data_IF_217253667681
#
_entry.id   IF_217253667681
#
_cell.length_a   1.000
_cell.length_b   1.000
_cell.length_c   1.000
_cell.angle_alpha   90.00
_cell.angle_beta   90.00
_cell.angle_gamma   90.00
#
_symmetry.space_group_name_H-M   'P 1'
#
loop_
_entity.id
_entity.type
_entity.pdbx_description
1 polymer ?
#
# COMPACT_ATOMS: atom_id res chain seq x y z
N UNK A 1 -7.04 -2.50 26.40
CA UNK A 1 -8.32 -1.83 27.16
C UNK A 1 -9.11 -1.61 25.76
N UNK A 2 -10.71 -1.48 25.55
CA UNK A 2 -11.41 -0.87 25.13
C UNK A 2 -12.22 0.53 25.68
N UNK A 3 -12.60 1.77 25.57
CA UNK A 3 -13.25 2.49 26.19
C UNK A 3 -14.55 3.08 25.13
N UNK A 4 -15.19 3.83 25.84
CA UNK A 4 -16.23 4.52 25.31
C UNK A 4 -15.53 6.25 25.50
N UNK A 5 -15.34 6.80 24.28
CA UNK A 5 -14.58 7.88 24.02
C UNK A 5 -15.66 8.85 24.44
N UNK A 6 -16.71 8.98 24.60
CA UNK A 6 -17.63 10.06 25.42
C UNK A 6 -17.69 9.87 27.05
N UNK A 7 -18.19 8.46 26.99
CA UNK A 7 -18.64 8.81 29.19
C UNK A 7 -16.69 7.95 29.71
N UNK A 8 -16.00 7.79 28.75
CA UNK A 8 -14.70 7.54 29.41
C UNK A 8 -14.78 6.00 29.93
N UNK A 9 -15.91 5.06 29.99
CA UNK A 9 -16.12 4.04 30.54
C UNK A 9 -15.75 2.87 29.73
N UNK A 10 -14.63 2.15 30.78
CA UNK A 10 -14.21 1.05 30.24
C UNK A 10 -15.29 -0.12 29.85
N UNK A 11 -15.33 -0.70 28.71
CA UNK A 11 -15.65 -1.74 27.64
C UNK A 11 -15.49 -2.67 28.15
N UNK A 12 -14.18 -3.06 27.41
CA UNK A 12 -13.29 -4.67 27.28
C UNK A 12 -11.91 -4.45 27.86
N UNK A 13 -11.50 -5.33 28.24
CA UNK A 13 -10.02 -5.45 28.96
C UNK A 13 -10.08 -6.74 27.74
N UNK A 14 -9.05 -6.83 26.71
CA UNK A 14 -8.55 -7.77 25.80
C UNK A 14 -7.39 -8.57 26.50
N UNK A 15 -7.48 -9.51 27.27
CA UNK A 15 -6.23 -10.67 27.66
C UNK A 15 -5.92 -11.64 26.62
N UNK A 16 -4.76 -12.06 26.64
CA UNK A 16 -4.44 -13.04 26.17
C UNK A 16 -3.15 -12.97 25.22
N UNK A 17 -2.03 -12.31 25.10
CA UNK A 17 -0.90 -11.74 24.29
C UNK A 17 0.06 -12.13 25.82
N UNK A 18 1.23 -12.80 25.10
CA UNK A 18 1.92 -13.31 26.14
C UNK A 18 3.19 -12.27 26.76
N UNK A 19 3.59 -11.19 25.91
CA UNK A 19 3.87 -10.19 26.31
C UNK A 19 3.64 -8.76 26.03
N UNK A 20 4.27 -7.51 25.90
CA UNK A 20 3.76 -6.37 25.86
C UNK A 20 2.99 -6.21 24.19
N UNK A 21 1.80 -5.61 24.46
CA UNK A 21 1.26 -5.06 23.05
C UNK A 21 1.80 -3.72 22.60
N UNK A 22 2.06 -3.97 21.77
CA UNK A 22 3.28 -2.83 20.88
C UNK A 22 2.32 -1.84 20.29
N UNK A 23 1.15 -2.39 19.38
CA UNK A 23 0.46 -2.13 18.37
C UNK A 23 -1.33 -2.49 18.55
N UNK A 24 -2.32 -1.71 18.53
CA UNK A 24 -3.98 -2.34 18.18
C UNK A 24 -4.12 -0.83 16.89
N UNK A 25 -5.20 -1.84 15.51
CA UNK A 25 -5.99 -0.94 15.00
C UNK A 25 -7.33 -1.15 15.00
N UNK A 26 -8.24 -0.35 14.34
CA UNK A 26 -9.38 -1.06 14.40
C UNK A 26 -10.23 -1.86 12.69
N UNK A 27 -10.58 -2.42 12.50
CA UNK A 27 -11.20 -2.98 10.81
C UNK A 27 -11.58 -1.43 10.82
N UNK A 28 -12.01 -1.78 9.34
CA UNK A 28 -12.70 -0.54 8.95
C UNK A 28 -14.73 -0.47 9.06
N UNK A 29 -14.85 -1.63 9.80
CA UNK A 29 -16.29 -1.61 9.40
C UNK A 29 -16.14 -1.51 11.26
N UNK A 30 -15.10 -1.46 12.07
CA UNK A 30 -15.27 -1.70 13.89
C UNK A 30 -15.70 -2.70 14.47
N UNK A 31 -15.67 -3.61 13.87
CA UNK A 31 -15.82 -4.83 14.32
C UNK A 31 -15.16 -5.71 14.92
N UNK A 32 -14.01 -5.55 14.47
CA UNK A 32 -12.71 -6.18 14.96
C UNK A 32 -11.62 -5.22 15.26
N UNK A 33 -10.80 -5.98 16.00
CA UNK A 33 -9.33 -5.36 16.97
C UNK A 33 -8.28 -6.23 16.08
N UNK A 34 -7.27 -5.37 15.43
CA UNK A 34 -6.17 -6.47 15.05
C UNK A 34 -4.94 -5.60 16.60
N UNK A 35 -4.42 -6.58 17.27
CA UNK A 35 -3.35 -6.26 18.16
C UNK A 35 -1.73 -7.13 17.80
N UNK A 36 -0.93 -6.16 17.91
CA UNK A 36 0.60 -7.02 17.73
C UNK A 36 1.50 -7.13 19.02
N UNK A 37 2.01 -7.74 19.22
CA UNK A 37 2.94 -7.62 20.62
C UNK A 37 4.42 -8.25 20.12
N UNK A 38 5.15 -8.25 21.13
CA UNK A 38 6.57 -8.86 21.32
C UNK A 38 6.30 -10.01 21.72
N UNK A 39 5.40 -10.72 21.93
CA UNK A 39 5.39 -12.28 21.91
C UNK A 39 5.08 -12.39 20.80
N UNK A 40 5.75 -11.92 19.75
CA UNK A 40 5.47 -12.50 18.04
C UNK A 40 4.19 -12.51 17.30
N UNK A 41 3.32 -12.52 18.17
CA UNK A 41 1.84 -12.67 17.16
C UNK A 41 1.31 -11.96 17.07
N UNK A 42 0.26 -11.62 16.04
CA UNK A 42 -0.80 -10.65 16.19
C UNK A 42 -2.08 -11.66 16.09
N UNK A 43 -3.29 -10.58 17.50
CA UNK A 43 -4.54 -11.35 17.59
C UNK A 43 -5.46 -10.32 16.78
N UNK A 44 -6.73 -10.87 16.73
CA UNK A 44 -7.74 -10.65 16.28
C UNK A 44 -9.07 -10.28 17.51
N UNK A 45 -9.88 -10.10 17.83
CA UNK A 45 -10.52 -9.47 18.76
C UNK A 45 -12.14 -9.24 18.35
N UNK A 46 -13.00 -9.88 18.84
CA UNK A 46 -14.08 -9.31 18.03
C UNK A 46 -14.72 -8.25 19.50
N UNK A 47 -15.29 -7.22 18.78
CA UNK A 47 -15.40 -5.89 19.89
C UNK A 47 -16.89 -6.46 20.69
N UNK A 48 -17.34 -6.82 19.89
CA UNK A 48 -18.87 -7.25 20.83
C UNK A 48 -18.87 -7.79 21.96
N UNK A 49 -17.81 -8.84 22.08
CA UNK A 49 -17.83 -9.97 22.62
C UNK A 49 -16.23 -9.68 24.12
N UNK A 50 -15.75 -8.85 23.59
CA UNK A 50 -14.41 -8.65 24.11
C UNK A 50 -13.01 -10.28 23.40
N UNK A 51 -13.93 -11.11 22.79
CA UNK A 51 -12.79 -12.29 22.68
C UNK A 51 -11.80 -12.58 21.92
N UNK A 52 -10.79 -13.33 22.12
CA UNK A 52 -10.22 -13.40 20.86
C UNK A 52 -10.91 -14.45 19.52
N UNK A 53 -10.92 -13.61 18.72
CA UNK A 53 -11.37 -14.49 17.21
C UNK A 53 -10.39 -15.33 16.98
N UNK A 54 -9.04 -15.43 16.71
CA UNK A 54 -8.02 -15.62 15.69
C UNK A 54 -6.57 -15.15 16.50
N UNK A 55 -5.81 -16.32 16.17
CA UNK A 55 -4.03 -15.95 16.58
C UNK A 55 -3.80 -16.05 15.31
N UNK A 56 -2.95 -15.26 14.86
CA UNK A 56 -2.23 -15.10 13.75
C UNK A 56 -0.74 -15.23 13.80
N UNK A 57 -0.24 -16.23 13.95
CA UNK A 57 1.68 -16.83 13.95
C UNK A 57 1.79 -17.02 12.74
N UNK A 58 3.51 -16.51 12.73
CA UNK A 58 4.80 -16.92 11.47
C UNK A 58 5.87 -15.84 12.00
N UNK A 59 5.43 -14.19 12.45
CA UNK A 59 6.61 -13.76 12.51
C UNK A 59 7.67 -14.27 13.40
N UNK A 60 9.00 -14.55 13.49
CA UNK A 60 9.73 -14.99 14.36
C UNK A 60 10.43 -13.63 14.73
N UNK A 61 9.98 -12.16 15.19
CA UNK A 61 10.37 -11.33 16.16
C UNK A 61 9.04 -10.65 16.10
N UNK A 62 9.18 -9.69 17.51
CA UNK A 62 7.75 -9.07 17.59
C UNK A 62 6.96 -7.81 16.22
N UNK A 63 6.21 -7.96 16.34
CA UNK A 63 5.32 -7.37 15.54
C UNK A 63 4.75 -5.79 16.49
N UNK A 64 5.51 -4.43 15.25
CA UNK A 64 5.75 -4.07 15.62
C UNK A 64 4.37 -2.89 15.02
N UNK A 65 4.04 -3.24 14.05
CA UNK A 65 2.66 -2.25 13.45
C UNK A 65 1.70 -3.47 12.40
N UNK A 66 0.54 -3.11 12.67
CA UNK A 66 -0.40 -3.84 12.23
C UNK A 66 -1.65 -3.13 11.32
N UNK A 67 -1.90 -2.99 9.97
CA UNK A 67 -2.51 -2.04 9.50
C UNK A 67 -3.92 -2.78 8.68
N UNK A 68 -4.88 -2.77 8.54
CA UNK A 68 -6.44 -3.39 8.23
C UNK A 68 -6.38 -2.83 7.02
N UNK A 69 -6.55 -3.83 5.82
CA UNK A 69 -7.18 -2.73 4.22
C UNK A 69 -8.23 -2.17 4.30
N UNK A 70 -8.64 -1.26 3.62
CA UNK A 70 -9.65 -0.33 3.86
C UNK A 70 -10.86 -0.72 3.09
N UNK A 71 -11.16 -2.51 2.72
CA UNK A 71 -12.11 -3.37 2.74
C UNK A 71 -12.20 -4.34 4.02
N UNK A 72 -11.34 -4.13 4.67
CA UNK A 72 -11.44 -5.32 6.11
C UNK A 72 -11.02 -6.76 5.75
N UNK A 73 -10.84 -7.06 4.10
CA UNK A 73 -10.36 -8.65 4.07
C UNK A 73 -9.05 -9.33 4.21
N UNK A 74 -7.78 -7.46 4.62
CA UNK A 74 -6.74 -8.38 4.27
C UNK A 74 -6.10 -7.55 5.68
N UNK A 75 -5.18 -8.36 6.79
CA UNK A 75 -4.34 -7.85 7.69
C UNK A 75 -3.09 -7.44 7.35
N UNK A 76 -2.20 -6.15 7.20
CA UNK A 76 -0.59 -6.23 6.95
C UNK A 76 -0.07 -6.62 8.61
N UNK A 77 1.21 -7.09 8.82
CA UNK A 77 1.72 -7.21 10.14
C UNK A 77 3.36 -6.96 9.88
N UNK A 78 3.99 -5.77 10.05
CA UNK A 78 5.89 -5.59 10.23
C UNK A 78 6.36 -5.98 11.56
N UNK A 79 7.39 -6.40 11.20
CA UNK A 79 8.12 -6.95 12.60
C UNK A 79 9.43 -6.90 12.65
N UNK A 80 9.86 -6.42 13.73
CA UNK A 80 11.90 -6.73 13.97
C UNK A 80 12.02 -7.66 13.43
N UNK A 81 11.40 -8.87 12.67
CA UNK A 81 11.98 -10.00 11.76
C UNK A 81 12.54 -9.56 10.32
N UNK A 82 12.14 -8.20 10.00
CA UNK A 82 12.23 -7.37 8.54
C UNK A 82 11.63 -7.80 7.66
N UNK A 83 10.41 -8.72 8.20
CA UNK A 83 9.41 -8.71 7.20
C UNK A 83 8.00 -8.26 7.33
N UNK A 84 7.26 -8.40 6.13
CA UNK A 84 6.09 -8.01 6.51
C UNK A 84 4.87 -9.26 6.04
N UNK A 85 3.68 -9.53 6.91
CA UNK A 85 2.98 -10.97 6.49
C UNK A 85 1.70 -10.08 5.89
N UNK A 86 1.17 -10.52 5.27
CA UNK A 86 -0.34 -10.44 5.10
C UNK A 86 -1.00 -11.59 4.82
N UNK A 87 -2.65 -11.27 6.06
CA UNK A 87 -3.41 -12.42 6.61
C UNK A 87 -4.67 -12.19 5.94
N UNK A 88 -5.23 -13.14 5.55
CA UNK A 88 -6.25 -12.86 5.18
C UNK A 88 -7.36 -13.31 6.13
N UNK A 89 -8.50 -12.31 6.57
CA UNK A 89 -8.94 -11.99 7.99
C UNK A 89 -10.05 -13.23 8.58
N UNK A 90 -11.11 -13.24 7.14
CA UNK A 90 -11.88 -14.45 7.18
C UNK A 90 -11.64 -15.42 7.97
N UNK A 91 -10.33 -15.93 7.41
CA UNK A 91 -10.06 -17.76 7.71
C UNK A 91 -8.77 -17.03 8.67
N UNK A 92 -7.87 -16.37 8.48
CA UNK A 92 -6.84 -16.68 9.60
C UNK A 92 -5.98 -17.04 8.84
N UNK A 93 -5.09 -17.12 7.55
CA UNK A 93 -4.36 -17.65 6.88
C UNK A 93 -3.10 -16.52 6.25
N UNK A 94 -2.19 -16.90 6.33
CA UNK A 94 -1.11 -16.25 5.90
C UNK A 94 -1.53 -16.07 4.19
N UNK A 95 -1.22 -14.86 3.63
CA UNK A 95 -1.59 -14.94 2.21
C UNK A 95 0.01 -14.62 1.88
N UNK A 96 0.82 -13.81 2.08
CA UNK A 96 1.97 -13.56 1.45
C UNK A 96 2.81 -13.26 2.39
N UNK A 97 4.30 -13.52 2.40
CA UNK A 97 4.83 -12.49 2.85
C UNK A 97 6.45 -11.57 2.24
N UNK A 98 6.10 -10.30 2.75
CA UNK A 98 7.06 -9.62 1.64
C UNK A 98 8.23 -9.18 1.95
N UNK A 99 9.58 -10.09 1.64
CA UNK A 99 10.68 -9.82 1.97
C UNK A 99 11.52 -8.99 1.02
N UNK A 100 12.40 -7.89 1.77
CA UNK A 100 12.87 -6.70 0.56
C UNK A 100 13.70 -5.45 2.09
N UNK A 101 13.39 -5.63 2.53
CA UNK A 101 13.77 -4.53 4.21
C UNK A 101 14.48 -5.21 4.63
N UNK A 102 16.08 -4.63 4.72
CA UNK A 102 17.13 -4.99 5.53
C UNK A 102 16.91 -4.64 6.99
N UNK A 103 16.30 -4.65 7.12
CA UNK A 103 16.20 -3.85 8.83
C UNK A 103 14.60 -4.32 9.19
N UNK A 104 14.26 -3.75 10.52
CA UNK A 104 13.07 -3.89 11.33
C UNK A 104 12.50 -3.38 10.96
N UNK A 105 10.95 -3.65 10.38
CA UNK A 105 9.69 -3.07 9.90
C UNK A 105 9.15 -2.35 10.79
N UNK A 106 8.77 -1.25 10.92
CA UNK A 106 8.49 -0.48 11.89
C UNK A 106 7.16 0.01 12.05
N UNK A 107 6.82 0.59 10.96
CA UNK A 107 5.31 1.36 10.31
C UNK A 107 4.98 0.49 8.81
N UNK A 108 3.66 -0.03 9.10
CA UNK A 108 3.01 0.22 7.79
C UNK A 108 1.67 0.59 7.42
N UNK A 109 1.15 1.02 6.42
CA UNK A 109 0.00 1.40 6.41
C UNK A 109 -0.51 1.17 4.63
N UNK A 110 -1.98 0.49 4.30
CA UNK A 110 -2.34 0.49 3.14
C UNK A 110 -2.52 1.99 2.41
N UNK A 111 -2.53 1.70 1.82
CA UNK A 111 -3.24 3.01 0.79
C UNK A 111 -4.55 3.35 0.59
N UNK A 112 -5.33 4.19 0.47
CA UNK A 112 -7.26 3.87 0.39
C UNK A 112 -7.92 3.88 -0.63
N UNK A 113 -6.65 3.43 -2.04
CA UNK A 113 -7.48 2.86 -3.37
C UNK A 113 -7.45 1.03 -2.92
N UNK A 114 -6.30 0.20 -1.79
CA UNK A 114 -5.60 -0.83 -1.73
C UNK A 114 -4.80 -1.26 -2.67
N UNK A 115 -4.64 -0.42 -3.52
CA UNK A 115 -3.72 -1.41 -4.56
C UNK A 115 -1.99 -1.28 -4.02
N UNK A 116 -1.61 -0.42 -2.86
CA UNK A 116 -0.69 -0.54 -2.63
C UNK A 116 -0.85 -0.65 -1.16
N UNK A 117 0.28 -1.16 -0.32
CA UNK A 117 1.09 -0.74 0.90
C UNK A 117 2.28 -0.04 1.17
N UNK A 118 2.54 1.32 2.04
CA UNK A 118 3.63 1.58 2.13
C UNK A 118 4.24 1.01 3.53
N UNK A 119 5.64 1.03 3.35
CA UNK A 119 6.20 0.25 4.65
C UNK A 119 7.77 1.30 4.96
N UNK A 120 7.54 1.63 6.93
CA UNK A 120 8.95 2.45 6.93
C UNK A 120 9.80 1.34 7.65
N UNK A 121 10.59 1.47 8.12
CA UNK A 121 12.12 0.53 8.33
C UNK A 121 13.16 1.48 9.25
N UNK A 122 13.84 0.52 9.86
CA UNK A 122 14.89 0.63 10.88
C UNK A 122 16.04 0.85 9.62
N UNK A 123 15.92 0.11 8.15
CA UNK A 123 17.32 0.41 6.98
C UNK A 123 16.88 1.96 6.38
N UNK A 124 16.39 2.97 7.09
CA UNK A 124 16.80 4.42 6.25
C UNK A 124 15.64 4.50 5.35
N UNK A 125 14.90 3.20 4.94
CA UNK A 125 13.85 3.49 3.63
C UNK A 125 12.26 3.49 4.18
N UNK A 126 11.51 3.53 3.09
CA UNK A 126 10.23 3.33 3.14
C UNK A 126 10.08 2.42 1.42
N UNK A 127 9.29 1.58 1.79
CA UNK A 127 9.05 0.34 0.27
C UNK A 127 7.54 0.50 0.18
N UNK A 128 7.16 0.99 -1.39
CA UNK A 128 6.02 0.92 -1.37
C UNK A 128 5.60 -0.70 -2.36
N UNK A 129 4.78 -1.29 -1.71
CA UNK A 129 4.53 -2.74 -2.34
C UNK A 129 3.73 -2.89 -3.09
N UNK A 130 3.11 -3.40 -4.19
CA UNK A 130 2.31 -3.77 -4.95
C UNK A 130 1.36 -5.07 -4.13
N UNK A 131 -0.04 -4.66 -3.87
CA UNK A 131 -1.06 -5.99 -3.10
C UNK A 131 -1.46 -6.67 -4.39
N UNK A 132 -1.37 -6.60 -4.97
CA UNK A 132 -1.91 -7.94 -6.26
C UNK A 132 -0.26 -8.69 -6.75
N UNK A 133 0.19 -7.83 -7.25
CA UNK A 133 1.48 -8.77 -7.70
C UNK A 133 2.75 -9.16 -6.04
N UNK A 134 2.74 -8.50 -5.04
CA UNK A 134 3.41 -8.71 -3.83
C UNK A 134 4.64 -8.33 -3.89
N UNK A 135 5.47 -7.09 -4.92
CA UNK A 135 5.93 -6.99 -5.07
C UNK A 135 6.74 -5.54 -5.24
N UNK A 136 8.16 -4.75 -4.31
CA UNK A 136 8.40 -4.05 -4.53
C UNK A 136 8.39 -3.00 -5.59
N UNK A 137 7.81 -2.18 -5.63
CA UNK A 137 7.49 -1.18 -6.75
C UNK A 137 8.74 0.38 -6.66
N UNK A 138 8.51 0.37 -5.48
CA UNK A 138 9.57 1.61 -5.30
C UNK A 138 10.31 1.63 -4.19
N UNK A 139 11.24 1.79 -3.57
CA UNK A 139 11.82 2.33 -2.43
C UNK A 139 12.65 4.13 -2.46
N UNK A 140 11.67 4.32 -1.50
CA UNK A 140 11.92 6.12 -1.32
C UNK A 140 13.30 6.28 -0.23
N UNK A 141 14.07 6.29 -1.14
CA UNK A 141 15.54 7.10 -0.03
C UNK A 141 15.40 8.72 0.21
N UNK A 142 15.91 9.26 1.57
CA UNK A 142 16.05 10.19 2.12
C UNK A 142 16.26 10.41 2.81
N UNK A 143 15.80 9.81 3.72
CA UNK A 143 16.15 9.88 4.81
C UNK A 143 17.14 9.06 5.76
N UNK A 144 18.04 9.76 6.88
CA UNK A 144 19.29 9.41 6.81
C UNK A 144 19.79 8.57 8.18
N UNK A 145 18.10 8.24 9.12
CA UNK A 145 18.17 7.58 9.94
C UNK A 145 16.97 6.63 9.58
N UNK A 146 16.62 6.18 10.75
CA UNK A 146 15.11 4.95 10.86
C UNK A 146 14.24 5.49 10.52
N UNK A 147 13.57 5.00 9.61
CA UNK A 147 11.72 5.83 9.13
C UNK A 147 11.02 4.79 10.93
N UNK A 148 10.42 5.81 11.49
CA UNK A 148 9.59 5.11 12.28
C UNK A 148 8.26 5.48 12.23
N UNK A 149 7.37 6.20 11.19
CA UNK A 149 6.28 6.91 11.23
C UNK A 149 6.06 6.72 9.73
N UNK A 150 4.97 6.17 9.23
CA UNK A 150 4.15 6.50 7.85
C UNK A 150 2.81 6.84 7.58
N UNK A 151 2.33 7.76 6.77
CA UNK A 151 0.88 7.70 6.74
C UNK A 151 0.30 8.33 5.39
N UNK A 152 -0.59 7.71 4.78
CA UNK A 152 -1.00 8.78 3.66
C UNK A 152 -2.20 9.53 3.87
N UNK A 153 -1.89 10.41 2.90
CA UNK A 153 -3.16 11.08 3.33
C UNK A 153 -4.37 10.66 2.44
N UNK A 154 -5.85 10.90 3.03
CA UNK A 154 -6.92 10.62 2.53
C UNK A 154 -7.43 10.19 1.05
N UNK A 155 -6.98 10.88 0.38
CA UNK A 155 -6.81 10.90 -1.02
C UNK A 155 -5.72 9.54 -1.38
N UNK A 156 -4.80 9.17 -1.12
CA UNK A 156 -3.82 8.69 -0.76
C UNK A 156 -2.55 9.32 -1.71
N UNK A 157 -2.68 10.30 -2.58
CA UNK A 157 -1.59 11.33 -3.15
C UNK A 157 -0.55 11.77 -2.45
N UNK A 158 -0.24 11.89 -1.44
CA UNK A 158 1.15 11.91 -0.50
C UNK A 158 1.28 10.77 0.46
N UNK A 159 2.39 10.54 0.84
CA UNK A 159 3.13 9.84 1.81
C UNK A 159 3.43 10.75 2.67
N UNK A 160 3.27 10.77 4.00
CA UNK A 160 4.06 11.14 4.89
C UNK A 160 5.21 10.48 5.82
N UNK A 161 6.61 10.80 6.15
CA UNK A 161 7.52 9.77 7.28
C UNK A 161 7.79 10.66 8.02
N UNK A 162 8.01 10.30 9.38
CA UNK A 162 8.52 10.61 10.28
C UNK A 162 9.69 9.86 10.58
N UNK A 163 11.56 10.36 11.09
CA UNK A 163 12.68 9.24 11.18
C UNK A 163 13.32 10.47 12.23
N UNK A 164 14.04 9.24 12.92
CA UNK A 164 15.32 9.63 14.07
C UNK A 164 16.00 10.85 13.19
N UNK A 165 15.58 11.14 12.09
CA UNK A 165 17.26 11.98 11.56
C UNK A 165 16.46 13.21 11.96
N UNK A 166 15.30 13.39 12.86
CA UNK A 166 14.66 14.46 13.59
C UNK A 166 13.36 15.67 12.28
N UNK A 167 13.86 15.00 11.35
CA UNK A 167 12.74 15.27 9.83
C UNK A 167 11.37 14.48 9.40
N UNK A 168 10.39 15.29 9.13
CA UNK A 168 9.07 14.80 8.05
C UNK A 168 9.41 15.12 7.24
N UNK A 169 9.48 13.91 6.24
CA UNK A 169 9.45 14.02 4.82
C UNK A 169 8.06 14.06 4.16
N UNK A 170 7.34 14.20 3.06
CA UNK A 170 6.04 14.44 2.35
C UNK A 170 7.08 13.67 0.75
N UNK A 171 6.54 12.70 0.62
CA UNK A 171 6.36 12.05 -0.81
C UNK A 171 5.12 12.19 -1.45
N UNK A 172 5.03 12.84 -3.17
CA UNK A 172 3.70 12.65 -3.88
C UNK A 172 4.03 11.37 -4.99
N UNK A 173 2.90 10.84 -4.15
CA UNK A 173 2.15 9.63 -4.67
C UNK A 173 1.57 9.50 -6.26
N UNK A 174 1.06 10.69 -6.55
CA UNK A 174 0.17 11.15 -7.84
C UNK A 174 1.08 10.54 -8.92
N UNK A 175 2.24 11.23 -9.25
CA UNK A 175 3.09 10.87 -10.52
C UNK A 175 3.44 9.48 -10.88
N UNK A 176 2.96 8.48 -10.04
CA UNK A 176 2.91 6.90 -10.75
C UNK A 176 1.72 6.73 -11.30
N UNK A 177 0.44 7.35 -10.71
CA UNK A 177 -0.81 7.59 -11.50
C UNK A 177 -0.72 7.79 -12.63
N UNK A 178 0.15 8.73 -12.69
CA UNK A 178 -0.01 9.57 -14.33
C UNK A 178 1.43 9.18 -15.04
N UNK A 179 2.57 8.58 -14.69
CA UNK A 179 3.44 7.35 -15.27
C UNK A 179 2.84 6.66 -15.84
N UNK A 180 1.46 5.45 -15.01
CA UNK A 180 0.87 4.22 -15.74
C UNK A 180 0.09 4.75 -16.93
N UNK A 181 -0.39 5.96 -16.98
CA UNK A 181 -1.68 6.47 -18.05
C UNK A 181 -0.40 7.11 -19.32
N UNK A 182 0.60 7.49 -18.64
CA UNK A 182 1.14 7.89 -19.60
C UNK A 182 2.08 6.64 -20.85
N UNK A 183 2.06 5.74 -20.19
CA UNK A 183 2.81 4.58 -20.45
C UNK A 183 1.90 3.37 -21.17
N UNK A 184 0.71 3.58 -21.08
CA UNK A 184 -0.63 2.90 -21.83
C UNK A 184 -0.86 3.75 -22.89
N UNK A 185 -0.07 3.79 -23.98
CA UNK A 185 -0.66 3.98 -25.18
C UNK A 185 -1.84 3.20 -25.77
N UNK A 186 -2.58 3.73 -25.71
CA UNK A 186 -4.10 3.20 -26.45
C UNK A 186 -3.45 3.15 -27.98
N UNK A 187 -4.20 2.35 -28.47
CA UNK A 187 -4.46 1.74 -30.04
C UNK A 187 -4.93 2.96 -30.92
N UNK A 188 -5.57 3.70 -30.01
CA UNK A 188 -6.46 5.05 -30.73
C UNK A 188 -4.95 5.67 -30.85
N UNK A 189 -4.55 6.17 -29.65
CA UNK A 189 -3.73 7.60 -29.47
C UNK A 189 -1.84 7.01 -30.09
N UNK A 190 -1.70 6.02 -30.64
CA UNK A 190 -0.60 5.29 -31.28
C UNK A 190 -1.00 5.53 -33.43
N UNK A 191 -2.31 4.89 -33.40
CA UNK A 191 -2.80 5.17 -34.72
C UNK A 191 -2.86 7.01 -34.86
N UNK A 192 -3.19 7.58 -34.14
CA UNK A 192 -3.59 9.17 -34.27
C UNK A 192 -1.95 9.61 -34.52
N UNK A 193 -0.95 9.55 -33.59
CA UNK A 193 0.64 9.89 -34.07
C UNK A 193 0.91 9.28 -34.86
N UNK A 194 0.96 8.10 -35.47
CA UNK A 194 1.68 7.62 -36.54
C UNK A 194 0.57 8.54 -37.88
N UNK A 195 -0.43 8.99 -37.69
CA UNK A 195 -1.35 9.77 -38.98
C UNK A 195 -1.21 10.82 -38.82
N UNK A 196 -1.02 11.33 -37.63
CA UNK A 196 -0.09 13.03 -37.63
C UNK A 196 1.43 13.00 -38.21
N UNK A 197 2.30 12.21 -38.49
CA UNK A 197 3.61 11.68 -38.80
C UNK A 197 3.33 11.77 -40.34
N UNK A 198 2.20 10.56 -40.93
CA UNK A 198 2.24 9.96 -42.49
C UNK A 198 1.62 11.31 -43.17
N UNK A 199 0.97 11.46 -42.36
CA UNK A 199 -0.51 12.47 -43.22
C UNK A 199 0.33 13.69 -44.13
N UNK A 200 1.67 13.88 -44.02
CA UNK A 200 2.62 15.45 -44.72
C UNK A 200 3.27 13.88 -46.20
N UNK A 201 3.50 12.94 -45.33
CA UNK A 201 3.96 11.96 -46.51
C UNK A 201 3.11 11.33 -48.10
N UNK A 202 1.59 11.03 -46.96
CA UNK A 202 0.80 10.57 -47.90
C UNK A 202 0.16 11.64 -48.72
N UNK A 203 0.13 12.90 -48.54
CA UNK A 203 -0.49 14.10 -49.41
C UNK A 203 0.03 14.65 -50.33
N UNK A 204 1.89 14.35 -50.14
CA UNK A 204 3.15 15.26 -50.76
C UNK A 204 3.87 14.24 -52.09
N UNK A 205 3.92 13.13 -51.10
CA UNK A 205 4.72 11.64 -52.07
C UNK A 205 4.10 11.82 -53.36
N UNK A 206 4.44 11.74 -54.90
CA UNK A 206 4.33 11.23 -56.44
C UNK A 206 4.06 10.07 -55.69
N UNK A 207 4.88 8.98 -55.48
CA UNK A 207 4.85 7.49 -55.20
C UNK A 207 3.68 6.76 -54.63
N UNK A 208 2.73 7.92 -54.18
CA UNK A 208 1.36 7.18 -53.52
C UNK A 208 0.27 7.01 -53.85
N UNK A 209 -0.31 6.18 -54.25
CA UNK A 209 -1.45 5.93 -54.46
C UNK A 209 -2.48 6.55 -54.03
N UNK A 210 -3.65 7.09 -55.28
CA UNK A 210 -4.65 8.37 -55.18
C UNK A 210 -5.71 7.81 -53.77
N UNK A 211 -5.54 6.50 -53.60
CA UNK A 211 -6.58 5.77 -52.20
C UNK A 211 -6.21 5.77 -50.72
N UNK A 212 -4.68 5.36 -51.18
CA UNK A 212 -3.91 5.49 -49.71
C UNK A 212 -3.59 7.25 -49.00
N UNK A 213 -4.08 8.26 -49.99
CA UNK A 213 -3.53 9.74 -49.82
C UNK A 213 -5.00 10.31 -48.60
N UNK A 214 -5.87 9.19 -48.39
CA UNK A 214 -7.02 10.04 -47.42
C UNK A 214 -7.06 8.75 -46.33
N UNK A 215 -5.48 8.13 -46.21
CA UNK A 215 -5.56 6.67 -45.30
C UNK A 215 -5.72 7.41 -43.58
N UNK A 216 -5.88 8.43 -43.67
CA UNK A 216 -5.29 9.43 -42.01
C UNK A 216 -6.20 10.53 -41.75
N UNK A 217 -7.83 10.51 -42.99
CA UNK A 217 -8.30 11.83 -42.46
C UNK A 217 -9.34 11.29 -41.96
N UNK A 218 -9.92 10.21 -41.53
CA UNK A 218 -11.06 9.87 -40.90
C UNK A 218 -10.69 10.14 -39.55
N UNK A 219 -9.04 9.69 -39.02
CA UNK A 219 -8.27 9.49 -37.34
C UNK A 219 -8.48 10.95 -37.57
N UNK A 220 -8.16 12.00 -38.31
CA UNK A 220 -7.50 13.33 -38.01
C UNK A 220 -8.74 13.96 -38.11
N UNK A 221 -9.58 13.99 -38.33
CA UNK A 221 -11.06 14.40 -38.54
C UNK A 221 -11.40 15.48 -39.61
N UNK A 222 -10.87 15.30 -40.27
CA UNK A 222 -9.95 16.12 -42.09
C UNK A 222 -11.12 15.63 -42.87
#
# INVERSE_FOLDING_TARGET
MLWNAETGDLIHTLEGHKDSVRVANFSPDSKILASGSWDNTVKLWDLESGREIKKLEGHSHSVTSVDFSPDGNRLASGSWDNTIRLWNIKNGRELNVLKGHSNSVTSIKFSPDRKILASGSFDCTIKIWDMEKFIVLNTLKGHSNPVNSISFSPDGDMLVSGSWDKTIKLWDMKSRSERKKQNEWDLDSLLLCACKWLHGYLKNNPNVSEEDRCLCDDILGE
#
